data_IF_869170536200
#
_entry.id   IF_869170536200
#
_cell.length_a   1.000
_cell.length_b   1.000
_cell.length_c   1.000
_cell.angle_alpha   90.00
_cell.angle_beta   90.00
_cell.angle_gamma   90.00
#
_symmetry.space_group_name_H-M   'P 1'
#
loop_
_entity.id
_entity.type
_entity.pdbx_description
1 polymer ?
#
# COMPACT_ATOMS: atom_id res chain seq x y z
N UNK A 1 17.10 16.94 11.09
CA UNK A 1 18.12 16.51 10.65
C UNK A 1 18.21 15.81 8.89
N UNK A 2 18.64 14.41 8.76
CA UNK A 2 18.87 15.04 7.45
C UNK A 2 17.66 14.53 6.47
N UNK A 3 17.58 14.75 5.40
CA UNK A 3 16.99 13.92 4.56
C UNK A 3 16.95 12.20 4.45
N UNK A 4 18.35 11.84 4.94
CA UNK A 4 18.33 10.74 4.84
C UNK A 4 17.70 9.75 5.67
N UNK A 5 16.99 10.70 6.78
CA UNK A 5 16.35 10.00 7.98
C UNK A 5 14.66 9.75 7.27
N UNK A 6 14.52 10.88 6.89
CA UNK A 6 13.29 10.64 6.41
C UNK A 6 13.26 9.78 5.28
N UNK A 7 13.96 9.39 3.96
CA UNK A 7 13.83 8.80 3.14
C UNK A 7 14.16 7.08 3.89
N UNK A 8 15.00 6.79 4.88
CA UNK A 8 14.78 5.75 6.17
C UNK A 8 13.75 5.35 6.78
N UNK A 9 12.89 6.30 6.66
CA UNK A 9 12.09 5.84 7.60
C UNK A 9 11.06 5.40 6.57
N UNK A 10 10.82 5.66 5.63
CA UNK A 10 9.82 5.25 4.14
C UNK A 10 10.31 3.65 3.85
N UNK A 11 11.41 4.15 3.54
CA UNK A 11 12.49 3.20 3.38
C UNK A 11 12.08 1.58 4.02
N UNK A 12 11.64 1.60 5.53
CA UNK A 12 11.64 0.66 6.18
C UNK A 12 10.55 0.51 6.76
N UNK A 13 9.46 1.22 6.14
CA UNK A 13 7.97 0.63 6.21
C UNK A 13 7.42 1.56 7.29
N UNK A 14 8.36 2.31 8.26
CA UNK A 14 7.76 3.04 9.22
C UNK A 14 6.69 4.44 8.98
N UNK A 15 5.47 4.45 9.68
CA UNK A 15 4.73 5.11 9.27
C UNK A 15 4.64 6.10 10.15
N UNK A 16 5.57 6.94 9.46
CA UNK A 16 5.70 8.81 10.43
C UNK A 16 4.53 9.35 10.54
N UNK A 17 4.65 9.77 12.02
CA UNK A 17 3.09 10.93 12.67
C UNK A 17 2.96 11.76 11.55
N UNK A 18 1.75 12.10 11.76
CA UNK A 18 1.48 13.37 10.28
C UNK A 18 1.59 14.28 11.90
N UNK A 19 2.68 15.67 11.66
CA UNK A 19 2.74 16.64 12.47
C UNK A 19 1.54 17.31 12.70
N UNK A 20 1.40 17.97 14.22
CA UNK A 20 0.48 18.40 14.88
C UNK A 20 0.53 19.95 14.73
N UNK A 21 -0.43 20.27 14.19
CA UNK A 21 -0.19 21.72 13.57
C UNK A 21 -0.98 22.33 14.45
N UNK A 22 -2.05 22.01 15.29
CA UNK A 22 -2.89 22.93 15.78
C UNK A 22 -3.13 23.21 17.29
N UNK A 23 -2.08 23.10 18.08
CA UNK A 23 -2.06 23.23 19.45
C UNK A 23 -1.58 24.41 19.42
N UNK A 24 -1.84 24.95 21.22
CA UNK A 24 -1.21 25.86 21.42
C UNK A 24 -1.43 27.45 20.86
N UNK A 25 -2.58 27.73 20.41
CA UNK A 25 -3.75 28.72 20.39
C UNK A 25 -3.12 28.99 19.07
N UNK A 26 -3.31 27.88 18.02
CA UNK A 26 -3.08 27.91 16.66
C UNK A 26 -4.27 28.92 16.38
N UNK A 27 -4.04 29.70 15.43
CA UNK A 27 -4.96 31.01 14.94
C UNK A 27 -5.71 29.87 14.04
N UNK A 28 -5.28 29.14 13.48
CA UNK A 28 -6.19 28.49 12.69
C UNK A 28 -6.84 27.11 13.12
N UNK A 29 -7.03 27.41 14.54
CA UNK A 29 -8.38 26.47 15.58
C UNK A 29 -9.63 26.80 15.33
N UNK A 30 -10.47 26.33 14.44
CA UNK A 30 -12.10 26.87 14.74
C UNK A 30 -12.04 27.09 13.59
N UNK A 31 -11.11 26.96 12.27
CA UNK A 31 -10.94 27.42 11.38
C UNK A 31 -11.73 26.13 10.23
N UNK A 32 -13.08 25.96 10.02
CA UNK A 32 -13.52 24.52 9.50
C UNK A 32 -12.94 24.35 8.17
N UNK A 33 -12.53 25.35 7.30
CA UNK A 33 -12.33 25.13 6.08
C UNK A 33 -10.71 24.74 6.17
N UNK A 34 -9.55 25.39 7.19
CA UNK A 34 -8.41 24.97 6.94
C UNK A 34 -8.27 23.41 8.17
N UNK A 35 -9.31 23.34 9.16
CA UNK A 35 -9.01 21.71 9.88
C UNK A 35 -9.68 21.14 8.49
N UNK A 36 -10.56 20.60 7.79
CA UNK A 36 -10.85 20.34 6.69
C UNK A 36 -9.76 19.83 5.93
N UNK A 37 -8.99 20.99 5.33
CA UNK A 37 -7.74 20.79 4.23
C UNK A 37 -6.87 20.24 5.03
N UNK A 38 -6.62 20.22 6.43
CA UNK A 38 -5.56 19.27 6.96
C UNK A 38 -5.58 17.89 7.14
N UNK A 39 -7.30 17.55 7.64
CA UNK A 39 -7.29 16.55 7.65
C UNK A 39 -7.07 15.76 6.30
N UNK A 40 -8.03 16.14 4.79
CA UNK A 40 -7.64 15.41 4.11
C UNK A 40 -6.47 15.58 3.54
N UNK A 41 -5.64 16.27 3.63
CA UNK A 41 -4.27 15.86 3.62
C UNK A 41 -3.41 14.79 4.25
N UNK A 42 -3.79 14.86 5.49
CA UNK A 42 -3.28 13.73 6.86
C UNK A 42 -3.66 12.25 5.58
N UNK A 43 -4.98 12.01 5.11
CA UNK A 43 -5.42 10.90 4.84
C UNK A 43 -4.48 10.78 3.17
N UNK A 44 -4.68 11.95 2.65
CA UNK A 44 -3.51 11.51 1.53
C UNK A 44 -1.76 10.74 1.49
N UNK A 45 -1.85 11.51 2.64
CA UNK A 45 0.13 10.87 3.26
C UNK A 45 -0.17 9.84 3.42
N UNK A 46 -1.90 9.40 4.53
CA UNK A 46 -1.66 7.97 5.23
C UNK A 46 -1.56 7.28 4.04
N UNK A 47 -2.53 7.33 2.87
CA UNK A 47 -2.21 6.35 1.51
C UNK A 47 -1.14 6.39 0.55
N UNK A 48 -0.64 7.49 0.67
CA UNK A 48 1.03 7.56 0.50
C UNK A 48 2.15 6.35 0.80
N UNK A 49 1.73 6.73 2.63
CA UNK A 49 2.87 5.74 2.84
C UNK A 49 2.01 4.10 3.01
N UNK A 50 0.93 3.83 2.93
CA UNK A 50 0.43 2.57 2.13
C UNK A 50 0.49 2.37 1.17
N UNK A 51 0.67 3.32 -0.04
CA UNK A 51 1.51 2.71 -0.69
C UNK A 51 2.84 1.96 -1.43
N UNK A 52 3.51 3.15 -1.19
CA UNK A 52 4.77 2.90 -0.54
C UNK A 52 5.31 1.55 0.00
N UNK A 53 4.50 1.19 1.31
CA UNK A 53 5.16 -0.44 2.39
C UNK A 53 4.47 -1.60 1.53
N UNK A 54 3.56 -1.40 0.62
CA UNK A 54 2.89 -2.68 -0.42
C UNK A 54 3.99 -2.54 -1.36
N UNK A 55 4.13 -1.32 -1.81
CA UNK A 55 5.14 -1.82 -3.13
C UNK A 55 6.64 -2.34 -2.55
N UNK A 56 7.06 -1.74 -1.56
CA UNK A 56 8.44 -2.70 -1.22
C UNK A 56 8.03 -3.96 -0.89
N UNK A 57 6.63 -4.39 -0.37
CA UNK A 57 6.93 -5.42 0.20
C UNK A 57 6.70 -6.43 -0.98
N UNK A 58 6.10 -5.91 -1.75
CA UNK A 58 5.85 -6.41 -3.28
C UNK A 58 7.31 -6.81 -4.43
N UNK A 59 7.79 -6.08 -4.25
CA UNK A 59 8.94 -5.50 -5.25
C UNK A 59 9.97 -7.08 -4.27
N UNK A 60 10.13 -6.93 -2.70
CA UNK A 60 10.64 -7.91 -2.06
C UNK A 60 10.34 -9.52 -2.49
N UNK A 61 9.22 -9.47 -2.83
CA UNK A 61 8.45 -10.76 -2.43
C UNK A 61 9.20 -11.83 -4.20
N UNK A 62 9.27 -12.66 -3.97
CA UNK A 62 9.71 -13.93 -4.59
C UNK A 62 8.39 -14.05 -5.92
N UNK A 63 9.42 -13.77 -7.05
CA UNK A 63 8.46 -13.42 -8.63
C UNK A 63 8.72 -14.64 -9.28
N UNK A 64 8.21 -15.41 -10.25
CA UNK A 64 9.23 -16.58 -11.26
C UNK A 64 9.43 -15.49 -12.39
N UNK A 65 8.70 -14.60 -12.65
CA UNK A 65 8.04 -13.97 -14.28
C UNK A 65 8.66 -12.35 -14.08
N UNK A 66 9.20 -11.66 -15.35
CA UNK A 66 9.09 -10.08 -15.13
C UNK A 66 7.32 -9.80 -15.48
N UNK A 67 7.14 -8.50 -14.82
CA UNK A 67 5.72 -8.08 -14.41
C UNK A 67 5.22 -7.11 -15.17
N UNK A 68 4.35 -7.52 -15.55
CA UNK A 68 3.53 -6.95 -16.78
C UNK A 68 2.57 -5.80 -16.49
N UNK A 69 2.45 -4.78 -16.72
CA UNK A 69 1.93 -3.40 -16.17
C UNK A 69 0.63 -4.01 -16.32
N UNK A 70 -0.44 -3.65 -15.50
CA UNK A 70 -1.76 -3.90 -15.54
C UNK A 70 -2.37 -5.00 -15.11
N UNK A 71 -1.40 -6.14 -15.29
CA UNK A 71 -1.80 -7.33 -15.01
C UNK A 71 -2.06 -7.86 -13.74
N UNK A 72 -2.75 -8.29 -13.28
CA UNK A 72 -3.01 -8.71 -11.67
C UNK A 72 -2.18 -9.80 -11.52
N UNK A 73 -1.35 -9.60 -10.30
CA UNK A 73 -1.06 -10.82 -9.20
C UNK A 73 -1.14 -10.91 -8.10
N UNK A 74 -1.06 -11.90 -7.75
CA UNK A 74 -1.59 -12.17 -6.21
C UNK A 74 -0.15 -12.31 -5.64
N UNK A 75 -0.28 -11.84 -4.05
CA UNK A 75 0.57 -11.72 -3.29
C UNK A 75 -0.15 -12.55 -1.79
N UNK A 76 0.86 -13.73 -1.78
CA UNK A 76 0.80 -14.77 -0.80
C UNK A 76 2.05 -15.20 0.12
N UNK A 77 1.96 -15.66 1.20
CA UNK A 77 2.84 -15.64 2.43
C UNK A 77 2.72 -17.31 2.18
N UNK A 78 3.66 -17.99 1.95
CA UNK A 78 4.19 -19.53 2.07
C UNK A 78 5.05 -19.55 2.84
N UNK A 79 4.91 -20.71 3.98
CA UNK A 79 6.19 -20.79 5.15
C UNK A 79 6.97 -19.24 5.42
N UNK A 80 6.27 -18.07 5.79
CA UNK A 80 6.89 -17.34 6.30
C UNK A 80 7.29 -16.58 4.77
N UNK A 81 7.23 -16.78 3.37
CA UNK A 81 8.30 -16.00 2.57
C UNK A 81 7.33 -15.48 1.75
N UNK A 82 7.33 -14.47 1.46
CA UNK A 82 6.05 -13.69 0.74
C UNK A 82 6.69 -14.24 -0.85
N UNK A 83 5.38 -14.45 -1.74
CA UNK A 83 5.75 -15.16 -2.98
C UNK A 83 4.69 -14.58 -3.85
N UNK A 84 4.99 -13.98 -5.23
CA UNK A 84 3.69 -13.50 -6.16
C UNK A 84 3.61 -14.41 -7.35
N UNK A 85 2.00 -14.84 -7.70
CA UNK A 85 1.74 -15.62 -8.51
C UNK A 85 0.44 -14.85 -9.35
N UNK A 86 0.85 -15.46 -10.42
CA UNK A 86 -0.78 -14.84 -11.51
C UNK A 86 -1.79 -16.06 -10.78
N UNK A 87 -1.34 -17.22 -10.37
CA UNK A 87 -3.09 -17.99 -10.03
C UNK A 87 -3.65 -17.19 -8.53
N UNK A 88 -5.00 -16.93 -9.32
CA UNK A 88 -5.73 -16.47 -8.06
C UNK A 88 -5.62 -17.84 -6.86
N UNK A 89 -6.78 -16.94 -5.94
CA UNK A 89 -6.52 -18.55 -4.65
C UNK A 89 -7.36 -19.24 -4.83
N UNK A 90 -8.45 -19.12 -5.90
CA UNK A 90 -9.73 -20.24 -6.20
C UNK A 90 -9.52 -21.26 -7.06
N UNK A 91 -7.84 -20.86 -7.82
CA UNK A 91 -7.39 -21.82 -8.80
C UNK A 91 -6.53 -23.04 -8.11
N UNK A 92 -5.94 -22.57 -6.88
CA UNK A 92 -4.98 -23.50 -6.37
C UNK A 92 -6.02 -24.61 -6.34
N UNK A 93 -5.16 -25.92 -6.15
CA UNK A 93 -5.85 -27.35 -5.60
C UNK A 93 -5.05 -26.93 -3.50
N UNK A 94 -5.86 -27.88 -2.90
CA UNK A 94 -5.67 -27.95 -1.42
C UNK A 94 -4.03 -28.27 -1.57
N UNK A 95 -3.26 -29.52 -2.16
CA UNK A 95 -2.35 -30.03 -2.33
C UNK A 95 -0.89 -28.86 -2.58
N UNK A 96 -1.48 -27.53 -3.24
CA UNK A 96 -0.65 -26.61 -3.85
C UNK A 96 -0.36 -25.18 -3.06
N UNK A 97 -1.96 -25.59 -2.34
CA UNK A 97 -2.02 -23.70 -2.28
C UNK A 97 -1.05 -23.29 -1.05
N UNK A 98 -0.42 -21.79 -1.46
CA UNK A 98 -0.07 -21.62 -0.66
C UNK A 98 -0.70 -21.10 1.14
N UNK A 99 0.23 -21.00 1.75
CA UNK A 99 -0.66 -20.85 3.42
C UNK A 99 -1.54 -19.89 3.56
N UNK A 100 -1.14 -18.51 3.21
CA UNK A 100 -1.64 -17.47 3.36
C UNK A 100 -1.80 -16.29 1.81
N UNK A 101 -3.45 -15.98 2.28
CA UNK A 101 -3.64 -15.18 0.65
C UNK A 101 -2.98 -13.66 1.01
N UNK A 102 -2.65 -12.95 1.02
CA UNK A 102 -2.55 -11.61 1.46
C UNK A 102 -3.45 -10.38 0.69
N UNK A 103 -3.34 -10.08 -0.52
CA UNK A 103 -4.11 -9.44 -1.26
C UNK A 103 -3.17 -9.45 -2.98
N UNK A 104 -4.27 -9.22 -3.75
CA UNK A 104 -3.75 -8.97 -5.26
C UNK A 104 -3.68 -7.33 -5.73
N UNK A 105 -2.68 -7.40 -6.75
CA UNK A 105 -1.79 -6.17 -7.29
C UNK A 105 -1.63 -6.18 -8.08
N UNK A 106 -1.47 -4.59 -8.55
CA UNK A 106 -1.22 -4.61 -10.12
C UNK A 106 -0.38 -3.50 -10.00
N UNK A 107 1.05 -3.61 -11.04
CA UNK A 107 1.86 -2.76 -11.70
C UNK A 107 1.37 -2.04 -12.32
N UNK A 108 1.53 -0.06 -11.90
CA UNK A 108 0.81 0.84 -12.35
C UNK A 108 2.25 1.30 -13.45
N UNK A 109 2.03 2.38 -14.44
CA UNK A 109 2.66 2.94 -15.44
C UNK A 109 3.59 3.94 -14.50
N UNK A 110 3.50 4.31 -13.20
CA UNK A 110 4.42 5.08 -12.45
C UNK A 110 5.00 4.21 -11.68
N UNK A 111 5.16 2.60 -11.71
CA UNK A 111 6.23 2.08 -11.16
C UNK A 111 5.32 1.87 -9.42
N UNK A 112 4.54 1.77 -9.16
CA UNK A 112 3.67 1.40 -8.18
C UNK A 112 3.00 0.26 -8.42
N UNK A 113 2.83 -0.44 -6.93
CA UNK A 113 1.98 -1.88 -7.13
C UNK A 113 0.84 -1.14 -6.50
N UNK A 114 -0.11 -1.42 -6.76
CA UNK A 114 -1.65 -0.54 -6.14
C UNK A 114 -2.42 -1.95 -5.75
N UNK A 115 -3.29 -2.00 -4.80
CA UNK A 115 -4.14 -3.06 -4.82
C UNK A 115 -5.02 -3.11 -5.42
N UNK A 116 -5.46 -4.16 -5.52
CA UNK A 116 -6.82 -4.61 -6.66
C UNK A 116 -7.74 -5.52 -6.05
N UNK A 117 -8.82 -5.69 -5.65
CA UNK A 117 -9.65 -6.54 -4.90
C UNK A 117 -11.00 -6.42 -4.98
N UNK A 118 -11.52 -7.90 -5.04
CA UNK A 118 -13.01 -7.41 -5.44
C UNK A 118 -13.47 -6.13 -4.90
N UNK A 119 -13.25 -6.49 -3.57
CA UNK A 119 -13.90 -5.18 -2.71
C UNK A 119 -14.14 -3.61 -4.08
N UNK A 120 -13.19 -3.48 -4.21
CA UNK A 120 -12.83 -1.93 -5.12
C UNK A 120 -13.33 -2.39 -5.97
N UNK A 121 -13.83 -3.53 -6.80
CA UNK A 121 -14.31 -3.73 -7.88
C UNK A 121 -15.35 -3.60 -7.66
N UNK A 122 -16.12 -3.94 -6.52
CA UNK A 122 -17.81 -3.93 -6.54
C UNK A 122 -17.76 -2.64 -6.55
N UNK A 123 -17.17 -1.68 -6.06
CA UNK A 123 -17.22 -0.29 -5.35
C UNK A 123 -17.26 0.50 -6.81
N UNK A 124 -16.83 0.29 -7.70
CA UNK A 124 -16.45 0.75 -9.07
C UNK A 124 -18.26 0.19 -9.92
N UNK A 125 -18.43 -0.86 -9.37
CA UNK A 125 -19.69 -1.59 -10.20
C UNK A 125 -20.73 -0.53 -9.76
N UNK A 126 -21.10 0.07 -9.04
CA UNK A 126 -22.00 0.55 -8.36
C UNK A 126 -22.05 2.07 -9.12
#
# INVERSE_FOLDING_TARGET
>A
LSQGDKKSLLAYGTTPSFPAIVDHGNPLKGNQYIEGRIEKLQEEYDALVELVQDTTRVENAAIGVTPIIGKKYYLYNNKGQDVMSMIAPEEWTENTRPDFFIACFKLTTDGVWRRYGEDNENQHQD
#
